data_IF_095171377160
#
_entry.id   IF_095171377160
#
_cell.length_a   1.000
_cell.length_b   1.000
_cell.length_c   1.000
_cell.angle_alpha   90.00
_cell.angle_beta   90.00
_cell.angle_gamma   90.00
#
_symmetry.space_group_name_H-M   'P 1'
#
loop_
_entity.id
_entity.type
_entity.pdbx_description
1 polymer ?
#
# COMPACT_ATOMS: atom_id res chain seq x y z
N UNK A 1 7.85 3.76 2.51
CA UNK A 1 8.79 2.73 3.24
C UNK A 1 9.76 2.79 4.14
N UNK A 2 10.07 3.00 5.73
CA UNK A 2 11.39 3.20 6.01
C UNK A 2 11.74 2.13 6.86
N UNK A 3 13.28 1.84 6.70
CA UNK A 3 14.14 1.19 7.32
C UNK A 3 14.19 1.24 8.84
N UNK A 4 13.80 2.61 9.50
CA UNK A 4 13.52 2.68 10.79
C UNK A 4 12.42 2.14 11.38
N UNK A 5 12.46 2.05 12.55
CA UNK A 5 11.58 1.65 13.75
C UNK A 5 10.88 0.48 13.10
N UNK A 6 9.14 0.07 13.39
CA UNK A 6 8.94 -1.62 13.01
C UNK A 6 8.77 -1.36 11.46
N UNK A 7 8.83 -2.60 10.97
CA UNK A 7 8.37 -3.45 9.67
C UNK A 7 6.98 -2.45 9.74
N UNK A 8 7.02 -2.52 8.25
CA UNK A 8 4.97 -1.99 7.70
C UNK A 8 4.12 -3.20 8.73
N UNK A 9 4.41 -4.47 8.67
CA UNK A 9 3.64 -5.31 9.02
C UNK A 9 3.97 -5.05 10.55
N UNK A 10 4.86 -4.95 11.01
CA UNK A 10 4.80 -4.73 12.75
C UNK A 10 3.94 -3.53 13.05
N UNK A 11 3.88 -2.57 12.05
CA UNK A 11 3.29 -1.54 12.50
C UNK A 11 1.70 -1.43 12.65
N UNK A 12 1.41 -2.35 11.12
CA UNK A 12 0.13 -2.79 11.51
C UNK A 12 -0.51 -3.63 12.45
N UNK A 13 0.18 -4.42 13.06
CA UNK A 13 -0.09 -5.02 14.23
C UNK A 13 0.09 -4.16 15.54
N UNK A 14 0.26 -2.70 15.55
CA UNK A 14 0.21 -2.30 16.65
C UNK A 14 -0.87 -1.22 16.40
N UNK A 15 -1.01 -0.81 15.10
CA UNK A 15 -2.06 0.52 14.52
C UNK A 15 -3.56 -0.06 14.26
N UNK A 16 -3.58 -1.05 13.84
CA UNK A 16 -4.80 -1.80 13.27
C UNK A 16 -5.64 -2.12 14.47
N UNK A 17 -7.20 -2.04 14.45
CA UNK A 17 -7.75 -3.17 15.47
C UNK A 17 -7.55 -4.19 16.05
N UNK A 18 -7.64 -4.48 17.03
CA UNK A 18 -7.23 -6.01 17.06
C UNK A 18 -7.91 -7.34 16.63
N UNK A 19 -8.70 -6.94 15.93
CA UNK A 19 -9.66 -8.26 15.57
C UNK A 19 -9.46 -8.02 13.79
N UNK A 20 -8.85 -7.26 13.31
CA UNK A 20 -8.74 -6.83 11.99
C UNK A 20 -7.70 -8.32 11.22
N UNK A 21 -8.92 -9.10 10.45
CA UNK A 21 -8.63 -10.12 9.49
C UNK A 21 -6.89 -10.13 9.58
N UNK A 22 -6.44 -11.10 9.25
CA UNK A 22 -4.94 -11.47 8.27
C UNK A 22 -4.88 -11.10 6.97
N UNK A 23 -6.41 -11.54 6.00
CA UNK A 23 -6.34 -10.87 5.09
C UNK A 23 -6.57 -9.23 4.38
N UNK A 24 -7.46 -8.95 5.85
CA UNK A 24 -7.25 -6.98 6.32
C UNK A 24 -6.05 -6.90 6.21
N UNK A 25 -5.24 -7.53 7.12
CA UNK A 25 -3.82 -7.01 7.35
C UNK A 25 -2.80 -6.83 6.07
N UNK A 26 -2.59 -7.80 5.46
CA UNK A 26 -2.81 -7.83 3.95
C UNK A 26 -2.66 -7.17 3.04
N UNK A 27 -4.00 -6.83 2.68
CA UNK A 27 -4.53 -5.46 2.15
C UNK A 27 -3.95 -4.24 2.54
N UNK A 28 -4.01 -3.81 4.35
CA UNK A 28 -3.81 -2.85 4.18
C UNK A 28 -2.47 -2.27 3.97
N UNK A 29 -1.39 -3.88 4.65
CA UNK A 29 0.19 -3.45 3.81
C UNK A 29 0.16 -3.13 2.81
N UNK A 30 -0.71 -4.15 1.85
CA UNK A 30 -0.47 -3.18 0.53
C UNK A 30 -0.97 -1.94 0.14
N UNK A 31 -2.09 -1.20 0.47
CA UNK A 31 -2.32 -0.13 0.47
C UNK A 31 -1.61 0.76 1.07
N UNK A 32 -0.97 0.12 2.24
CA UNK A 32 0.38 1.13 2.50
C UNK A 32 1.43 1.61 1.01
N UNK A 33 1.58 0.12 0.58
CA UNK A 33 2.72 0.10 -0.57
C UNK A 33 2.51 1.02 -1.82
N UNK A 34 0.86 1.13 -1.76
CA UNK A 34 0.46 1.37 -2.98
C UNK A 34 0.42 3.07 -2.78
N UNK A 35 0.68 3.73 -1.51
CA UNK A 35 0.51 4.93 -1.47
C UNK A 35 2.08 5.32 -2.30
N UNK A 36 2.86 4.90 -1.94
CA UNK A 36 4.75 4.87 -1.96
C UNK A 36 4.94 4.71 -3.62
N UNK A 37 4.15 3.29 -3.85
CA UNK A 37 4.23 3.03 -5.38
C UNK A 37 3.57 3.57 -6.51
N UNK A 38 2.45 4.11 -6.23
CA UNK A 38 1.43 4.88 -7.21
C UNK A 38 1.80 6.62 -7.16
N UNK A 39 2.66 6.90 -6.71
CA UNK A 39 3.23 8.36 -6.58
C UNK A 39 4.31 8.65 -7.57
N UNK A 40 4.77 10.09 -7.35
CA UNK A 40 5.43 10.69 -7.98
C UNK A 40 6.77 10.13 -8.15
N UNK A 41 7.20 10.61 -6.47
CA UNK A 41 8.42 10.05 -6.30
C UNK A 41 9.22 8.53 -7.01
N UNK A 42 10.24 8.33 -6.43
CA UNK A 42 10.67 7.23 -6.67
C UNK A 42 10.33 6.40 -5.64
N UNK A 43 9.83 5.30 -5.54
CA UNK A 43 9.32 4.66 -4.86
C UNK A 43 10.39 3.59 -3.73
N UNK A 44 10.91 3.85 -2.72
CA UNK A 44 11.48 2.49 -2.01
C UNK A 44 10.78 1.79 -1.33
N UNK A 45 10.68 0.34 -1.28
CA UNK A 45 10.39 -0.60 -0.52
C UNK A 45 11.39 -1.35 0.61
N UNK A 46 11.42 -1.19 1.98
CA UNK A 46 12.14 -2.00 2.70
C UNK A 46 12.18 -2.86 2.31
N UNK A 47 13.00 -3.99 2.01
CA UNK A 47 13.27 -5.29 1.62
C UNK A 47 12.51 -6.70 2.62
N UNK A 48 11.95 -7.16 1.94
CA UNK A 48 10.64 -8.05 2.63
C UNK A 48 9.32 -7.67 2.64
N UNK A 49 9.01 -6.01 2.73
CA UNK A 49 7.94 -5.34 3.21
C UNK A 49 6.51 -6.28 2.08
N UNK A 50 7.04 -6.62 1.09
CA UNK A 50 5.75 -7.88 -0.38
C UNK A 50 5.50 -9.09 0.44
N UNK A 51 6.23 -9.52 1.87
CA UNK A 51 6.25 -10.58 2.06
C UNK A 51 6.04 -10.90 3.89
N UNK A 52 5.29 -9.64 3.89
CA UNK A 52 5.02 -8.96 4.97
C UNK A 52 6.14 -9.28 6.31
N UNK A 53 7.24 -8.94 6.41
CA UNK A 53 8.28 -8.99 7.13
C UNK A 53 8.26 -8.14 8.57
N UNK A 54 8.65 -9.11 9.42
CA UNK A 54 8.46 -8.62 10.95
C UNK A 54 9.77 -8.68 11.53
N UNK A 55 10.27 -7.62 12.55
CA UNK A 55 11.08 -7.93 13.38
C UNK A 55 10.55 -7.94 14.44
N UNK A 56 9.24 -8.77 14.83
CA UNK A 56 9.23 -9.11 16.22
C UNK A 56 8.56 -8.09 16.85
N UNK A 57 8.58 -7.22 16.02
CA UNK A 57 8.13 -5.38 16.66
C UNK A 57 9.26 -5.04 17.09
N UNK A 58 10.52 -4.98 17.04
CA UNK A 58 11.98 -4.32 17.62
C UNK A 58 11.76 -3.18 16.65
N UNK A 59 11.80 -2.16 17.18
CA UNK A 59 11.93 -0.70 16.59
C UNK A 59 13.10 -0.42 16.15
N UNK A 60 14.45 -0.79 16.92
CA UNK A 60 15.66 -0.47 16.58
C UNK A 60 16.72 -1.44 16.71
N UNK A 61 16.32 -2.58 15.43
CA UNK A 61 17.44 -3.55 15.42
C UNK A 61 18.46 -3.89 14.75
N UNK A 62 19.05 -2.70 14.47
CA UNK A 62 20.39 -2.52 13.80
C UNK A 62 21.26 -3.65 14.69
N UNK A 63 21.25 -3.56 16.00
CA UNK A 63 22.24 -4.35 16.42
C UNK A 63 21.43 -5.60 17.35
N UNK A 64 20.27 -6.12 17.19
CA UNK A 64 19.59 -6.90 17.47
C UNK A 64 19.93 -7.98 16.71
N UNK A 65 21.20 -8.52 15.88
CA UNK A 65 21.32 -9.65 15.07
C UNK A 65 20.52 -10.06 14.16
N UNK A 66 21.01 -11.48 13.06
CA UNK A 66 20.26 -12.15 12.58
C UNK A 66 18.89 -12.25 12.40
N UNK A 67 18.66 -13.58 13.81
CA UNK A 67 17.58 -13.86 14.61
C UNK A 67 16.14 -12.59 14.04
N UNK A 68 16.74 -11.20 14.23
CA UNK A 68 15.56 -10.31 14.66
C UNK A 68 15.37 -9.74 12.70
N UNK A 69 16.42 -9.97 12.28
CA UNK A 69 16.90 -9.28 10.71
C UNK A 69 16.63 -9.96 9.36
N UNK A 70 16.59 -11.28 10.00
CA UNK A 70 16.40 -12.41 8.53
C UNK A 70 15.05 -12.12 8.13
N UNK A 71 15.63 -12.33 6.59
CA UNK A 71 14.49 -12.43 5.75
C UNK A 71 13.96 -13.79 5.12
N UNK A 72 12.95 -14.39 5.03
CA UNK A 72 12.73 -15.56 4.67
C UNK A 72 12.35 -15.49 3.16
N UNK A 73 12.70 -15.58 2.30
CA UNK A 73 13.21 -14.98 0.51
C UNK A 73 11.45 -15.86 -0.22
N UNK A 74 11.51 -17.37 0.87
CA UNK A 74 10.74 -18.35 -0.23
C UNK A 74 9.41 -18.52 0.54
N UNK A 75 8.97 -17.50 1.43
CA UNK A 75 7.67 -16.54 1.88
C UNK A 75 7.38 -17.73 3.12
N UNK A 76 8.24 -19.15 3.03
CA UNK A 76 7.55 -20.03 4.03
C UNK A 76 7.78 -20.05 5.59
N UNK A 77 8.25 -18.89 5.94
CA UNK A 77 8.32 -18.91 7.71
C UNK A 77 8.45 -17.05 8.08
N UNK A 78 7.31 -16.95 8.16
CA UNK A 78 7.23 -15.50 9.42
C UNK A 78 8.24 -15.27 10.10
N UNK A 79 9.06 -14.48 10.63
CA UNK A 79 9.67 -14.17 11.95
C UNK A 79 8.56 -13.33 12.64
N UNK A 80 7.64 -12.75 12.51
CA UNK A 80 6.61 -12.80 13.58
C UNK A 80 6.62 -13.81 15.06
N UNK A 81 6.99 -13.06 15.65
CA UNK A 81 6.75 -14.21 17.10
C UNK A 81 8.17 -14.74 17.37
N UNK A 82 9.22 -14.65 16.46
CA UNK A 82 10.36 -15.03 16.85
C UNK A 82 10.93 -14.90 18.76
N UNK A 83 10.62 -14.03 19.07
CA UNK A 83 10.91 -13.84 20.67
C UNK A 83 10.82 -12.30 20.93
N UNK A 84 10.76 -11.99 22.31
CA UNK A 84 10.95 -10.53 22.60
C UNK A 84 12.13 -9.80 22.27
N UNK A 85 11.68 -8.70 21.43
CA UNK A 85 13.40 -7.74 20.83
C UNK A 85 14.23 -7.46 22.18
N UNK A 86 15.64 -7.59 21.67
CA UNK A 86 16.42 -7.05 22.81
C UNK A 86 15.72 -5.85 24.06
N UNK A 87 16.30 -5.88 25.46
CA UNK A 87 15.88 -4.86 26.47
C UNK A 87 16.34 -3.89 26.36
N UNK A 88 17.47 -3.25 25.43
CA UNK A 88 18.05 -1.99 25.55
C UNK A 88 17.11 -1.08 24.88
N UNK A 89 16.50 -1.14 23.56
CA UNK A 89 15.19 -0.54 23.23
C UNK A 89 13.84 -0.39 23.42
N UNK A 90 13.90 -2.11 24.26
CA UNK A 90 12.15 -2.73 23.85
C UNK A 90 11.85 -2.57 25.17
N UNK A 91 12.33 -2.86 25.98
CA UNK A 91 11.89 -3.42 27.25
C UNK A 91 10.58 -2.49 28.25
N UNK A 92 10.54 -1.25 28.42
CA UNK A 92 9.62 -0.65 28.23
C UNK A 92 8.01 -0.92 27.50
N UNK A 93 8.09 -1.47 26.47
CA UNK A 93 6.79 -1.87 25.55
C UNK A 93 6.99 -3.64 25.70
N UNK A 94 8.24 -4.14 26.53
CA UNK A 94 7.20 -5.67 26.43
C UNK A 94 6.03 -5.91 26.96
N UNK A 95 5.76 -5.37 27.88
CA UNK A 95 4.27 -5.73 28.71
C UNK A 95 3.11 -5.54 27.32
N UNK A 96 3.20 -4.68 25.98
CA UNK A 96 2.70 -4.40 25.33
C UNK A 96 2.56 -5.76 24.06
N UNK A 97 4.18 -5.71 23.60
CA UNK A 97 4.60 -6.62 23.07
C UNK A 97 4.32 -8.59 23.29
N UNK A 98 4.46 -8.55 23.96
CA UNK A 98 4.15 -10.17 25.02
C UNK A 98 3.20 -10.64 23.95
N UNK A 99 1.72 -9.95 24.68
CA UNK A 99 0.69 -10.79 24.32
C UNK A 99 0.66 -10.32 22.69
N UNK A 100 0.83 -9.70 22.00
CA UNK A 100 0.66 -9.66 20.49
C UNK A 100 1.68 -10.76 20.18
N UNK A 101 2.83 -11.01 20.57
CA UNK A 101 3.72 -11.64 19.72
C UNK A 101 3.43 -13.27 19.93
N UNK A 102 2.73 -13.58 21.07
CA UNK A 102 2.39 -14.83 21.43
C UNK A 102 0.54 -15.34 20.67
N UNK A 103 -0.03 -14.14 20.18
CA UNK A 103 -1.00 -14.52 19.45
C UNK A 103 -0.86 -14.87 18.13
N UNK A 104 -1.10 -16.03 17.63
CA UNK A 104 -1.19 -17.11 16.59
C UNK A 104 -1.57 -16.03 15.52
N UNK A 105 -3.11 -15.49 15.63
CA UNK A 105 -3.99 -14.85 14.61
C UNK A 105 -2.64 -14.04 13.89
N UNK A 106 -2.07 -13.24 14.84
CA UNK A 106 -0.94 -12.28 13.95
C UNK A 106 0.29 -13.01 13.43
N UNK A 107 0.52 -13.98 13.06
CA UNK A 107 1.68 -14.46 12.80
C UNK A 107 1.00 -15.16 11.12
N UNK A 108 1.67 -14.00 10.06
CA UNK A 108 1.62 -14.49 8.96
C UNK A 108 1.94 -15.92 8.51
N UNK A 109 1.22 -16.97 7.35
CA UNK A 109 1.27 -18.18 6.90
C UNK A 109 2.05 -17.91 5.78
N UNK A 110 2.04 -18.64 4.79
CA UNK A 110 2.77 -19.25 3.15
C UNK A 110 1.65 -18.33 2.51
N UNK A 111 0.52 -18.76 2.85
CA UNK A 111 -0.79 -18.15 2.05
C UNK A 111 -0.89 -16.41 1.82
N UNK A 112 -0.69 -16.08 3.34
CA UNK A 112 -0.65 -14.38 3.11
C UNK A 112 0.53 -13.77 2.76
N UNK A 113 1.44 -14.73 2.61
CA UNK A 113 2.73 -14.13 2.49
C UNK A 113 2.58 -14.18 0.75
N UNK A 114 2.76 -15.44 0.47
CA UNK A 114 2.04 -15.28 -1.29
C UNK A 114 1.06 -14.28 -1.94
N UNK A 115 -0.10 -14.38 -1.04
CA UNK A 115 -1.28 -12.75 -1.60
C UNK A 115 -0.43 -11.61 -1.46
N UNK A 116 0.34 -11.08 -0.21
CA UNK A 116 0.89 -9.70 -0.10
C UNK A 116 2.17 -9.52 -1.36
N UNK A 117 2.82 -10.85 -1.94
CA UNK A 117 3.66 -10.77 -2.66
C UNK A 117 2.79 -10.66 -4.22
N UNK A 118 2.25 -11.27 -4.45
CA UNK A 118 1.56 -10.97 -5.85
C UNK A 118 0.43 -9.51 -5.86
N UNK A 119 0.15 -8.74 -4.90
CA UNK A 119 -0.47 -7.78 -4.59
C UNK A 119 0.75 -6.87 -5.37
N UNK A 120 1.87 -7.11 -4.48
CA UNK A 120 3.45 -6.07 -4.45
C UNK A 120 3.20 -6.22 -6.06
N UNK A 121 3.37 -7.39 -6.36
CA UNK A 121 3.87 -7.33 -8.01
C UNK A 121 2.59 -7.00 -9.08
N UNK A 122 1.50 -6.73 -9.21
CA UNK A 122 0.94 -5.79 -9.33
C UNK A 122 0.81 -4.67 -9.53
N UNK A 123 1.08 -4.10 -8.12
CA UNK A 123 1.58 -2.41 -8.16
C UNK A 123 2.51 -2.25 -9.15
N UNK A 124 3.97 -2.74 -9.34
CA UNK A 124 4.86 -2.68 -9.92
C UNK A 124 4.84 -2.87 -11.25
N UNK A 125 3.70 -3.80 -11.61
CA UNK A 125 2.66 -3.92 -12.92
C UNK A 125 2.27 -2.56 -13.51
N UNK A 126 1.70 -2.29 -12.62
CA UNK A 126 0.65 -0.97 -12.71
C UNK A 126 1.67 0.43 -12.58
N UNK A 127 2.62 0.48 -12.75
CA UNK A 127 4.19 1.28 -12.26
C UNK A 127 4.59 1.23 -13.86
N UNK A 128 4.95 0.36 -14.27
CA UNK A 128 5.41 0.04 -15.31
C UNK A 128 4.60 0.22 -16.37
N UNK A 129 3.62 -0.10 -16.41
CA UNK A 129 2.16 0.24 -17.69
C UNK A 129 1.50 1.30 -18.12
N UNK A 130 2.18 2.64 -16.40
CA UNK A 130 1.41 4.15 -16.50
C UNK A 130 2.33 4.58 -16.46
N UNK A 131 2.90 5.42 -17.58
CA UNK A 131 4.21 6.45 -17.08
C UNK A 131 3.62 7.58 -16.80
N UNK A 132 2.63 7.94 -16.51
CA UNK A 132 1.92 9.32 -15.65
C UNK A 132 2.20 9.41 -14.44
N UNK A 133 2.46 7.95 -13.73
CA UNK A 133 2.89 7.61 -12.68
C UNK A 133 4.20 8.04 -12.38
N UNK A 134 5.26 8.77 -13.13
CA UNK A 134 6.87 8.88 -13.62
C UNK A 134 6.80 10.34 -14.01
N UNK A 135 6.27 11.24 -13.69
CA UNK A 135 6.20 12.45 -15.38
C UNK A 135 8.28 13.10 -14.95
N UNK A 136 8.60 12.49 -13.77
CA UNK A 136 9.74 12.89 -14.08
C UNK A 136 10.70 14.16 -13.26
N UNK A 137 9.84 15.25 -13.49
CA UNK A 137 10.14 16.82 -12.76
C UNK A 137 8.78 17.44 -12.32
N UNK A 138 9.33 18.22 -11.19
CA UNK A 138 8.15 19.14 -10.50
C UNK A 138 7.33 19.73 -11.49
N UNK A 139 7.91 20.46 -12.30
CA UNK A 139 6.86 21.35 -13.32
C UNK A 139 5.92 20.77 -14.09
N UNK A 140 6.11 19.55 -14.45
CA UNK A 140 5.36 18.10 -15.06
C UNK A 140 4.15 17.81 -13.72
N UNK A 141 4.67 17.85 -12.73
CA UNK A 141 3.97 17.25 -11.75
C UNK A 141 2.92 18.72 -10.82
N UNK A 142 3.20 19.81 -11.18
CA UNK A 142 2.34 20.87 -10.38
C UNK A 142 1.70 21.14 -11.25
N UNK A 143 1.81 20.73 -12.76
CA UNK A 143 0.98 21.04 -13.61
C UNK A 143 -0.12 20.20 -14.09
N UNK A 144 0.02 18.81 -13.58
CA UNK A 144 -0.49 17.96 -13.60
C UNK A 144 -1.23 16.92 -12.87
N UNK A 145 -1.07 16.59 -11.80
CA UNK A 145 -0.88 16.19 -10.53
C UNK A 145 -2.27 17.14 -9.74
N UNK A 146 -3.33 16.63 -9.38
CA UNK A 146 -4.64 16.98 -8.75
C UNK A 146 -4.91 15.91 -7.78
N UNK A 147 -5.76 16.77 -6.93
CA UNK A 147 -6.21 16.24 -5.79
C UNK A 147 -7.72 16.23 -5.52
N UNK A 148 -8.80 16.06 -6.63
CA UNK A 148 -10.12 16.48 -6.74
C UNK A 148 -11.01 16.30 -5.36
N UNK A 149 -10.54 15.67 -5.08
CA UNK A 149 -11.93 15.24 -3.14
C UNK A 149 -10.58 15.69 -2.22
N UNK A 150 -9.83 16.85 -2.12
CA UNK A 150 -9.49 17.01 -0.78
C UNK A 150 -10.56 18.25 -0.31
N UNK A 151 -9.39 18.40 1.38
CA UNK A 151 -10.40 19.43 2.15
C UNK A 151 -11.41 18.93 3.12
N UNK A 152 -12.14 19.77 3.08
CA UNK A 152 -12.97 19.77 4.35
C UNK A 152 -14.30 18.95 3.50
N UNK A 153 -14.22 18.28 2.21
CA UNK A 153 -15.31 17.94 2.03
C UNK A 153 -15.40 16.44 1.63
N UNK A 154 -13.61 15.91 1.43
CA UNK A 154 -13.21 14.99 1.36
C UNK A 154 -13.77 13.29 1.96
N UNK A 155 -14.33 12.49 1.15
CA UNK A 155 -14.51 11.42 2.45
C UNK A 155 -13.39 10.78 2.84
N UNK A 156 -13.90 10.65 4.40
CA UNK A 156 -12.46 10.10 5.41
C UNK A 156 -12.29 8.13 4.78
N UNK A 157 -10.88 8.01 4.94
CA UNK A 157 -9.86 7.24 4.54
C UNK A 157 -9.94 7.40 2.75
N UNK A 158 -10.47 8.05 1.79
CA UNK A 158 -10.34 8.08 0.72
C UNK A 158 -9.51 9.27 0.20
N UNK A 159 -8.50 8.80 -0.69
CA UNK A 159 -7.64 9.59 -1.17
C UNK A 159 -8.05 9.70 -2.98
N UNK A 160 -8.28 10.46 -3.85
CA UNK A 160 -7.94 10.56 -5.30
C UNK A 160 -7.05 11.33 -5.51
N UNK A 161 -6.19 10.70 -6.57
CA UNK A 161 -4.83 11.51 -7.88
C UNK A 161 -5.47 11.92 -8.93
N UNK A 162 -5.07 12.51 -9.54
CA UNK A 162 -5.67 12.81 -10.79
C UNK A 162 -4.35 13.17 -11.46
N UNK A 163 -3.92 12.53 -12.30
CA UNK A 163 -3.02 12.97 -13.54
C UNK A 163 -3.10 13.05 -14.81
N UNK A 164 -3.65 14.50 -14.97
CA UNK A 164 -4.47 15.03 -16.02
C UNK A 164 -3.56 15.12 -17.42
N UNK A 165 -3.15 14.45 -18.62
CA UNK A 165 -2.51 14.13 -19.37
C UNK A 165 -3.06 15.12 -20.67
N UNK A 166 -3.95 15.95 -20.57
CA UNK A 166 -4.88 16.80 -21.79
C UNK A 166 -4.12 18.24 -21.40
N UNK A 167 -3.66 18.55 -20.24
CA UNK A 167 -2.86 19.56 -19.74
C UNK A 167 -1.67 19.57 -19.95
N UNK A 168 -0.74 21.00 -20.68
CA UNK A 168 0.43 21.21 -20.66
C UNK A 168 1.21 20.14 -22.39
N UNK A 169 1.82 19.70 -21.99
CA UNK A 169 2.88 19.17 -23.15
C UNK A 169 2.60 17.56 -22.35
N UNK A 170 2.52 16.72 -23.67
CA UNK A 170 1.60 15.31 -23.67
C UNK A 170 2.75 14.29 -23.68
N UNK A 171 2.80 13.58 -22.54
CA UNK A 171 3.31 12.43 -22.07
C UNK A 171 3.38 11.36 -22.48
N UNK A 172 2.34 10.68 -22.55
CA UNK A 172 1.92 9.06 -22.97
C UNK A 172 0.71 9.64 -24.00
N UNK A 173 1.24 9.28 -25.27
CA UNK A 173 0.04 9.72 -26.28
C UNK A 173 -1.28 8.75 -26.65
N UNK A 174 -0.85 7.24 -25.63
CA UNK A 174 -2.16 6.38 -25.70
C UNK A 174 -3.59 6.64 -24.30
N UNK A 175 -2.77 7.69 -23.27
CA UNK A 175 -3.34 8.05 -22.24
C UNK A 175 -3.71 9.41 -21.74
N UNK A 176 -5.10 9.56 -21.87
CA UNK A 176 -5.20 11.14 -21.31
C UNK A 176 -5.44 11.45 -20.14
N UNK A 177 -5.04 10.40 -19.21
CA UNK A 177 -4.98 10.56 -17.70
C UNK A 177 -4.98 9.21 -17.25
N UNK A 178 -4.49 9.42 -15.52
CA UNK A 178 -4.35 8.41 -14.50
C UNK A 178 -5.00 8.72 -13.58
N UNK A 179 -6.41 8.27 -12.97
CA UNK A 179 -6.84 8.28 -12.05
C UNK A 179 -6.78 7.16 -10.97
N UNK A 180 -6.13 7.36 -9.52
CA UNK A 180 -5.53 6.51 -8.78
C UNK A 180 -6.44 6.84 -7.06
N UNK A 181 -6.94 6.45 -6.88
CA UNK A 181 -8.20 5.89 -5.88
C UNK A 181 -7.71 5.39 -4.62
N UNK A 182 -7.57 5.81 -3.93
CA UNK A 182 -7.01 5.04 -2.63
C UNK A 182 -8.23 4.92 -1.50
N UNK A 183 -8.96 3.62 -1.23
CA UNK A 183 -9.79 3.62 0.00
C UNK A 183 -9.07 2.88 0.81
N UNK A 184 -8.88 3.49 1.94
CA UNK A 184 -8.46 2.72 3.74
C UNK A 184 -9.90 2.21 4.38
N UNK A 185 -10.71 2.85 4.34
CA UNK A 185 -12.30 2.33 4.48
C UNK A 185 -12.35 1.08 4.74
N UNK A 186 -13.04 -0.03 5.04
CA UNK A 186 -13.33 -1.53 5.61
C UNK A 186 -14.18 -1.66 4.57
N UNK A 187 -15.39 -0.59 3.89
CA UNK A 187 -16.21 -0.74 3.51
C UNK A 187 -15.93 -0.53 1.74
N UNK A 188 -16.38 -1.15 0.73
CA UNK A 188 -16.33 -0.48 -0.48
C UNK A 188 -17.24 0.95 -0.51
N UNK A 189 -16.50 2.09 -1.26
CA UNK A 189 -17.16 3.26 -1.17
C UNK A 189 -16.98 3.56 -2.82
N UNK A 190 -18.15 5.00 -2.62
CA UNK A 190 -18.75 5.48 -4.27
C UNK A 190 -18.01 6.98 -4.02
N UNK A 191 -16.99 7.40 -4.58
CA UNK A 191 -16.71 8.61 -4.66
C UNK A 191 -16.71 9.42 -5.90
N UNK A 192 -17.65 10.30 -5.71
CA UNK A 192 -17.68 11.16 -7.00
C UNK A 192 -16.47 12.16 -7.43
N UNK A 193 -16.19 12.66 -8.25
CA UNK A 193 -15.51 13.30 -8.93
C UNK A 193 -16.01 13.76 -10.12
N UNK A 194 -17.11 14.77 -10.19
CA UNK A 194 -18.14 15.40 -10.74
C UNK A 194 -16.95 16.36 -12.23
N UNK A 195 -15.91 16.60 -11.86
CA UNK A 195 -15.03 17.21 -12.69
C UNK A 195 -14.42 16.42 -13.80
N UNK A 196 -14.73 15.69 -13.95
CA UNK A 196 -14.12 14.15 -14.48
C UNK A 196 -15.41 13.72 -15.80
N UNK A 197 -16.74 13.64 -15.34
CA UNK A 197 -17.63 13.46 -15.83
C UNK A 197 -17.16 13.52 -17.30
N UNK A 198 -18.10 12.39 -18.01
CA UNK A 198 -17.25 13.05 -19.50
C UNK A 198 -16.54 11.60 -19.51
N UNK A 199 -15.47 12.14 -19.04
CA UNK A 199 -14.43 11.00 -19.63
C UNK A 199 -14.53 9.71 -19.19
N UNK A 200 -13.88 8.92 -19.82
CA UNK A 200 -13.87 7.53 -19.72
C UNK A 200 -12.29 6.84 -19.17
N UNK A 201 -12.83 6.06 -17.92
CA UNK A 201 -11.54 5.41 -17.17
C UNK A 201 -12.28 4.01 -16.99
N UNK A 202 -10.94 2.88 -16.96
CA UNK A 202 -10.96 1.61 -16.87
C UNK A 202 -9.81 1.29 -16.26
N UNK A 203 -9.91 0.20 -15.73
CA UNK A 203 -8.94 -0.40 -14.70
C UNK A 203 -7.69 -0.80 -15.79
N UNK A 204 -6.38 -0.61 -15.60
CA UNK A 204 -5.56 -0.85 -16.12
C UNK A 204 -5.35 -2.73 -16.59
N UNK A 205 -4.36 -3.23 -17.57
CA UNK A 205 -4.32 -4.34 -17.89
C UNK A 205 -4.16 -5.21 -16.78
N UNK A 206 -2.90 -4.84 -16.09
CA UNK A 206 -2.37 -5.04 -14.64
C UNK A 206 -3.12 -5.34 -13.41
N UNK A 207 -4.26 -4.53 -13.39
CA UNK A 207 -5.60 -4.54 -12.25
C UNK A 207 -6.76 -5.32 -12.89
N UNK A 208 -7.34 -5.54 -14.07
CA UNK A 208 -8.08 -6.31 -14.58
C UNK A 208 -7.65 -7.52 -14.69
N UNK A 209 -6.20 -7.79 -14.56
CA UNK A 209 -5.87 -9.62 -14.84
C UNK A 209 -4.81 -9.50 -13.13
N UNK A 210 -5.31 -8.88 -12.74
CA UNK A 210 -3.87 -8.56 -11.22
C UNK A 210 -4.52 -9.90 -10.04
N UNK A 211 -4.07 -10.15 -9.04
CA UNK A 211 -4.62 -11.49 -7.48
C UNK A 211 -5.68 -10.79 -6.57
N UNK A 212 -5.50 -9.55 -6.93
CA UNK A 212 -6.57 -8.54 -5.99
C UNK A 212 -8.30 -8.50 -6.73
N UNK A 213 -8.59 -9.91 -5.99
CA UNK A 213 -10.19 -9.68 -6.62
C UNK A 213 -11.08 -8.47 -6.06
N UNK A 214 -10.97 -7.81 -5.11
CA UNK A 214 -11.43 -6.56 -4.93
C UNK A 214 -11.34 -5.20 -5.78
N UNK A 215 -9.93 -5.52 -6.16
CA UNK A 215 -9.66 -4.59 -7.20
C UNK A 215 -10.42 -4.40 -8.34
N UNK A 216 -10.58 -5.92 -9.01
CA UNK A 216 -11.06 -6.06 -10.43
C UNK A 216 -12.66 -5.50 -10.46
N UNK A 217 -13.55 -5.21 -8.88
CA UNK A 217 -15.00 -4.87 -8.88
C UNK A 217 -15.22 -3.10 -9.00
N UNK A 218 -13.70 -2.37 -9.07
CA UNK A 218 -14.04 -1.75 -9.11
C UNK A 218 -14.58 -1.04 -10.84
N UNK A 219 -15.51 0.15 -10.77
CA UNK A 219 -16.28 0.42 -12.02
C UNK A 219 -15.75 1.84 -11.79
N UNK A 220 -16.42 2.62 -13.42
CA UNK A 220 -16.63 4.07 -13.28
C UNK A 220 -17.61 3.71 -14.12
N UNK A 221 -18.41 4.96 -13.48
CA UNK A 221 -19.60 5.67 -14.49
C UNK A 221 -19.05 7.29 -15.04
N UNK A 222 -18.90 7.03 -16.41
CA UNK A 222 -18.39 8.39 -16.85
C UNK A 222 -19.74 9.42 -17.10
N UNK A 223 -20.63 9.07 -17.00
CA UNK A 223 -21.98 9.93 -16.84
C UNK A 223 -21.95 10.91 -15.82
N UNK A 224 -22.05 10.28 -14.60
CA UNK A 224 -21.96 11.03 -12.82
C UNK A 224 -20.37 11.26 -12.78
N UNK A 225 -18.95 10.98 -12.91
CA UNK A 225 -17.73 11.52 -13.20
C UNK A 225 -17.38 10.27 -11.51
N UNK A 226 -18.08 9.38 -11.54
CA UNK A 226 -18.01 8.56 -10.35
C UNK A 226 -17.91 6.93 -10.01
N UNK A 227 -16.61 6.94 -9.58
CA UNK A 227 -16.14 5.20 -8.94
C UNK A 227 -16.25 4.81 -7.83
#
# INVERSE_FOLDING_TARGET
>A
DAHDNETLYDLGVLKLPKDTTMADRVRMNTLSLATVTLSQTPSFWHAGTELLRSKSLDRNSYNSGDWFNRIDWTGQESTFGSGLPPAADNQAKWAVMQPLLADPALKPGPADMAAAEASALDLLRVRGEVPLLRLGSADRIEQKVSFPNSGAGATPGVITMLVDDTVGADVDPDLAGALVVFNASPEATTQAVPALSGRSFTLTSAQANGSDAVVKTTTWDAATGTV
#
